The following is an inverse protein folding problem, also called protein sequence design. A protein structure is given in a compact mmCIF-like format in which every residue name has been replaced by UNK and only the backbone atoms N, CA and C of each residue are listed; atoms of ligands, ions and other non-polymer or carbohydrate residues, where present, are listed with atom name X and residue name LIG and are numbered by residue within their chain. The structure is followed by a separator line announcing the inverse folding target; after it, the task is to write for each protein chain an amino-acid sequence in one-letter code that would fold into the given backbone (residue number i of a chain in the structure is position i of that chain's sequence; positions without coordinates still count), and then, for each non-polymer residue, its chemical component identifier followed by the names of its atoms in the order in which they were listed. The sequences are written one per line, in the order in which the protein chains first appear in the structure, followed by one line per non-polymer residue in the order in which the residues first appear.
data_IF_005460401852
#
_entry.id   IF_005460401852
#
_cell.length_a   1.000
_cell.length_b   1.000
_cell.length_c   1.000
_cell.angle_alpha   90.00
_cell.angle_beta   90.00
_cell.angle_gamma   90.00
#
_symmetry.space_group_name_H-M   'P 1'
#
loop_
_entity.id
_entity.type
_entity.pdbx_description
1 polymer ?
#
# COMPACT_ATOMS: atom_id res chain seq x y z
N UNK A 1 41.11 22.55 41.48
CA UNK A 1 40.61 22.96 40.20
C UNK A 1 40.28 21.94 39.16
N UNK A 2 39.93 20.77 39.42
CA UNK A 2 40.06 19.36 38.49
C UNK A 2 38.63 18.15 38.93
N UNK A 3 37.36 19.22 38.84
CA UNK A 3 36.55 18.31 38.71
C UNK A 3 35.29 18.16 37.22
N UNK A 4 35.43 19.77 37.01
CA UNK A 4 34.50 19.98 35.75
C UNK A 4 35.10 19.79 34.71
N UNK A 5 35.61 19.17 34.08
CA UNK A 5 36.36 19.15 32.91
C UNK A 5 36.09 17.39 32.26
N UNK A 6 35.79 16.50 33.10
CA UNK A 6 35.23 15.39 32.78
C UNK A 6 34.02 14.88 32.38
N UNK A 7 32.73 15.55 32.27
CA UNK A 7 31.48 15.67 31.94
C UNK A 7 31.05 16.41 30.90
N UNK A 8 31.60 17.55 30.45
CA UNK A 8 31.35 17.67 28.87
C UNK A 8 31.93 17.08 27.99
N UNK A 9 33.14 15.67 27.94
CA UNK A 9 33.08 15.09 26.89
C UNK A 9 32.42 13.78 27.42
N UNK A 10 31.19 13.40 27.72
CA UNK A 10 30.64 12.93 27.35
C UNK A 10 29.24 12.40 27.17
N UNK A 11 28.81 14.10 26.64
CA UNK A 11 27.61 14.26 25.76
C UNK A 11 27.75 14.76 24.01
N UNK A 12 29.07 14.57 23.67
CA UNK A 12 29.15 14.85 22.37
C UNK A 12 29.11 13.35 21.71
N UNK A 13 28.88 12.30 22.45
CA UNK A 13 28.99 10.68 21.70
C UNK A 13 27.69 10.44 21.57
N UNK A 14 26.16 10.92 21.58
CA UNK A 14 25.25 10.59 21.92
C UNK A 14 24.50 11.60 20.57
N UNK A 15 25.06 12.33 20.03
CA UNK A 15 24.63 13.28 19.07
C UNK A 15 24.76 12.75 17.20
N UNK A 16 25.87 11.70 17.26
CA UNK A 16 26.36 11.15 15.52
C UNK A 16 25.63 9.72 15.37
N UNK A 17 24.94 9.15 16.56
CA UNK A 17 24.58 7.64 16.43
C UNK A 17 23.14 7.82 15.71
N UNK A 18 22.47 9.22 15.37
CA UNK A 18 20.90 9.69 15.27
C UNK A 18 21.16 9.79 13.47
N UNK A 19 21.99 10.70 12.85
CA UNK A 19 22.16 11.33 11.45
C UNK A 19 22.63 9.75 10.83
N UNK A 20 23.64 9.10 11.25
CA UNK A 20 24.06 7.87 10.07
C UNK A 20 22.64 7.16 9.72
N UNK A 21 21.92 6.97 10.25
CA UNK A 21 20.52 6.09 10.20
C UNK A 21 19.72 6.22 8.85
N UNK A 22 19.78 7.79 8.25
CA UNK A 22 19.30 8.42 7.58
C UNK A 22 19.74 8.53 6.06
N UNK A 23 21.08 7.82 5.71
CA UNK A 23 21.15 7.66 4.30
C UNK A 23 21.77 6.88 3.77
N UNK A 24 21.29 5.47 3.97
CA UNK A 24 21.26 3.96 3.20
C UNK A 24 20.50 3.52 2.91
N UNK A 25 18.97 3.96 2.63
CA UNK A 25 17.82 3.66 1.79
C UNK A 25 18.11 4.23 0.38
N UNK A 26 18.97 3.62 -0.42
CA UNK A 26 19.06 3.49 -1.50
C UNK A 26 20.01 2.48 -1.79
N UNK A 27 19.47 1.91 -3.12
CA UNK A 27 20.53 0.86 -3.45
C UNK A 27 20.37 -0.81 -2.88
N UNK A 28 18.68 -1.48 -2.89
CA UNK A 28 18.74 -2.98 -3.01
C UNK A 28 17.96 -2.95 -4.23
N UNK A 29 18.28 -3.44 -5.51
CA UNK A 29 18.05 -3.92 -6.41
C UNK A 29 17.29 -4.49 -6.19
N UNK A 30 15.52 -4.65 -5.57
CA UNK A 30 14.64 -5.38 -5.48
C UNK A 30 14.41 -6.78 -6.86
N UNK A 31 15.36 -7.81 -6.01
CA UNK A 31 14.73 -8.89 -6.78
C UNK A 31 13.17 -9.31 -7.05
N UNK A 32 12.82 -9.42 -8.07
CA UNK A 32 11.25 -9.59 -8.52
C UNK A 32 10.96 -10.70 -7.20
N UNK A 33 10.43 -10.70 -6.30
CA UNK A 33 9.84 -11.03 -5.35
C UNK A 33 8.27 -11.03 -5.63
N UNK A 34 8.12 -11.68 -7.31
CA UNK A 34 6.74 -12.21 -7.35
C UNK A 34 6.24 -13.78 -7.20
N UNK A 35 6.78 -13.94 -5.71
CA UNK A 35 6.38 -15.27 -5.14
C UNK A 35 6.19 -15.00 -3.38
N UNK A 36 4.70 -14.96 -2.97
CA UNK A 36 4.78 -16.17 -2.48
C UNK A 36 3.12 -15.96 -2.01
N UNK A 37 2.37 -15.24 -2.61
CA UNK A 37 0.58 -14.73 -2.15
C UNK A 37 -0.44 -16.35 -2.28
N UNK A 38 0.39 -16.96 -3.14
CA UNK A 38 -0.36 -18.46 -4.04
C UNK A 38 -0.78 -19.25 -3.29
N UNK A 39 -0.62 -18.89 -1.75
CA UNK A 39 -1.38 -20.04 -1.05
C UNK A 39 -2.11 -18.85 0.35
N UNK A 40 -1.78 -17.97 0.59
CA UNK A 40 -2.20 -17.45 2.32
C UNK A 40 -3.30 -16.48 1.88
N UNK A 41 -4.20 -16.82 2.90
CA UNK A 41 -5.51 -16.13 3.12
C UNK A 41 -5.12 -14.72 2.87
N UNK A 42 -5.93 -14.51 1.59
CA UNK A 42 -5.59 -12.50 1.40
C UNK A 42 -6.72 -12.22 2.55
N UNK A 43 -6.14 -10.97 3.50
CA UNK A 43 -6.72 -10.71 4.46
C UNK A 43 -7.64 -9.74 3.74
N UNK A 44 -9.12 -9.35 4.67
CA UNK A 44 -10.70 -9.07 3.79
C UNK A 44 -9.95 -7.65 3.85
N UNK A 45 -10.34 -6.98 3.20
CA UNK A 45 -10.39 -5.65 2.89
C UNK A 45 -10.60 -4.30 4.43
N UNK A 46 -9.96 -3.73 4.81
CA UNK A 46 -10.00 -3.09 5.43
C UNK A 46 -11.54 -1.65 5.49
N UNK A 47 -12.50 -2.40 6.86
CA UNK A 47 -13.16 -1.44 7.06
C UNK A 47 -13.23 0.00 6.80
N UNK A 48 -13.70 1.20 6.33
CA UNK A 48 -13.60 2.20 5.79
C UNK A 48 -12.88 3.49 6.96
N UNK A 49 -12.92 3.42 8.16
CA UNK A 49 -12.81 3.99 9.30
C UNK A 49 -11.34 3.56 10.00
N UNK A 50 -10.99 1.83 9.80
CA UNK A 50 -9.78 1.52 9.65
C UNK A 50 -9.13 1.64 8.80
N UNK A 51 -9.20 1.62 7.22
CA UNK A 51 -8.34 1.89 6.08
C UNK A 51 -7.70 3.74 6.46
N UNK A 52 -8.63 4.87 6.67
CA UNK A 52 -8.80 6.24 7.10
C UNK A 52 -7.45 6.36 7.89
N UNK A 53 -7.99 5.63 9.22
CA UNK A 53 -6.75 6.10 10.30
C UNK A 53 -5.42 4.79 9.86
N UNK A 54 -5.56 4.40 9.49
CA UNK A 54 -4.08 3.32 8.88
C UNK A 54 -3.42 4.16 7.96
N UNK A 55 -4.19 4.49 6.72
CA UNK A 55 -3.54 5.52 5.84
C UNK A 55 -3.35 6.91 6.29
N UNK A 56 -4.20 7.36 7.45
CA UNK A 56 -3.40 8.83 7.51
C UNK A 56 -1.91 8.69 8.36
N UNK A 57 -1.76 7.59 8.60
CA UNK A 57 -0.81 7.19 9.56
C UNK A 57 0.25 6.97 8.68
N UNK A 58 0.24 6.23 7.63
CA UNK A 58 0.77 5.83 6.72
C UNK A 58 1.00 6.98 5.80
N UNK A 59 0.73 8.33 5.68
CA UNK A 59 1.13 9.08 4.58
C UNK A 59 2.04 9.93 5.72
N UNK A 60 1.58 10.34 6.67
CA UNK A 60 1.85 10.80 7.54
C UNK A 60 3.52 10.36 8.09
N UNK A 61 3.83 8.69 8.03
CA UNK A 61 5.22 8.54 7.96
C UNK A 61 6.02 8.83 7.12
N UNK A 62 5.43 8.93 5.38
CA UNK A 62 6.10 8.56 4.51
C UNK A 62 6.08 10.72 4.45
N UNK A 63 5.80 11.25 5.07
CA UNK A 63 5.41 12.87 4.60
C UNK A 63 4.42 12.94 3.73
N UNK A 64 3.89 12.29 3.15
CA UNK A 64 2.92 12.43 2.17
C UNK A 64 1.59 12.69 2.43
N UNK A 65 1.39 13.63 2.03
CA UNK A 65 -0.13 14.38 1.99
C UNK A 65 -1.58 13.44 2.13
N UNK A 66 -2.36 13.57 3.00
CA UNK A 66 -3.47 12.58 3.46
C UNK A 66 -4.46 13.03 2.39
N UNK A 67 -5.07 12.10 1.48
CA UNK A 67 -6.09 12.47 0.01
C UNK A 67 -6.67 11.18 0.04
N UNK A 68 -7.75 11.73 0.21
CA UNK A 68 -9.11 10.73 0.19
C UNK A 68 -9.13 10.19 -1.23
N UNK A 69 -8.72 11.04 -2.05
CA UNK A 69 -10.09 11.32 -3.45
C UNK A 69 -8.51 12.34 -4.75
N UNK A 70 -8.33 11.12 -5.44
CA UNK A 70 -6.99 11.37 -6.17
C UNK A 70 -7.91 12.06 -7.30
N UNK A 71 -7.44 12.67 -8.93
CA UNK A 71 -7.36 13.11 -9.27
C UNK A 71 -7.13 12.01 -10.51
N UNK A 72 -8.60 11.63 -11.34
CA UNK A 72 -8.32 10.61 -12.01
C UNK A 72 -8.16 10.97 -13.64
N UNK A 73 -8.98 12.27 -14.08
CA UNK A 73 -8.63 13.13 -15.52
C UNK A 73 -9.65 14.30 -14.84
N UNK A 74 -9.23 14.87 -15.92
CA UNK A 74 -9.75 16.61 -15.59
C UNK A 74 -10.82 16.86 -14.96
N UNK A 75 -11.96 16.15 -15.10
CA UNK A 75 -13.36 15.80 -14.45
C UNK A 75 -13.63 14.91 -13.59
N UNK A 76 -12.87 14.37 -13.30
CA UNK A 76 -12.98 12.74 -12.56
C UNK A 76 -12.30 12.46 -10.68
N UNK A 77 -12.76 12.02 -9.99
CA UNK A 77 -11.73 12.24 -8.71
C UNK A 77 -11.88 10.55 -8.62
N UNK A 78 -11.00 9.65 -8.32
CA UNK A 78 -11.45 8.35 -7.70
C UNK A 78 -10.84 8.62 -6.30
N UNK A 79 -11.92 7.73 -5.74
CA UNK A 79 -12.04 7.16 -4.14
C UNK A 79 -10.79 5.99 -3.77
N UNK A 80 -9.90 6.97 -2.85
CA UNK A 80 -8.81 5.61 -2.95
C UNK A 80 -8.93 4.51 -1.74
N UNK A 81 -10.35 4.45 -0.97
CA UNK A 81 -11.24 3.44 -0.88
C UNK A 81 -11.28 2.36 -1.02
N UNK A 82 -12.67 3.12 -1.90
CA UNK A 82 -13.23 2.28 -3.52
C UNK A 82 -12.11 1.04 -3.90
N UNK A 83 -11.10 2.37 -4.51
CA UNK A 83 -9.84 1.35 -5.22
C UNK A 83 -9.30 0.39 -4.12
N UNK A 84 -9.21 0.71 -2.99
CA UNK A 84 -8.60 -0.45 -2.38
C UNK A 84 -9.54 -1.71 -2.24
N UNK A 85 -10.78 -1.62 -1.75
CA UNK A 85 -11.49 -2.24 -1.97
C UNK A 85 -11.99 -3.44 -2.68
N UNK A 86 -11.89 -2.72 -4.29
CA UNK A 86 -12.06 -3.18 -5.45
C UNK A 86 -10.65 -3.90 -5.48
N UNK A 87 -9.76 -3.50 -5.41
CA UNK A 87 -8.79 -4.35 -5.73
C UNK A 87 -7.92 -5.64 -5.01
N UNK A 88 -8.50 -5.24 -3.55
CA UNK A 88 -8.40 -6.51 -2.85
C UNK A 88 -9.29 -7.18 -2.43
N UNK A 89 -10.83 -6.93 -3.42
CA UNK A 89 -11.55 -8.30 -3.70
C UNK A 89 -11.25 -9.06 -4.92
N UNK A 90 -10.38 -8.55 -6.01
CA UNK A 90 -9.72 -9.23 -6.91
C UNK A 90 -8.58 -9.76 -6.72
N UNK A 91 -7.86 -9.59 -5.79
CA UNK A 91 -6.47 -10.14 -4.96
C UNK A 91 -5.27 -10.21 -4.98
N UNK A 92 -5.42 -8.32 -4.80
CA UNK A 92 -4.03 -8.02 -5.34
C UNK A 92 -3.76 -7.05 -6.68
N UNK A 93 -2.99 -5.72 -6.36
CA UNK A 93 -2.44 -5.27 -7.48
C UNK A 93 -1.49 -6.36 -8.13
N UNK A 94 -0.30 -7.20 -7.86
CA UNK A 94 -0.07 -8.00 -8.67
C UNK A 94 -1.44 -8.94 -9.59
N UNK A 95 -2.23 -9.74 -9.05
CA UNK A 95 -3.08 -10.53 -9.42
C UNK A 95 -4.06 -9.38 -10.97
N UNK A 96 -4.17 -8.34 -10.09
CA UNK A 96 -5.50 -7.26 -10.56
C UNK A 96 -4.47 -6.92 -11.85
N UNK A 97 -3.12 -6.60 -11.81
CA UNK A 97 -1.68 -6.15 -13.50
C UNK A 97 -1.49 -7.34 -13.81
N UNK A 98 -1.64 -8.62 -13.83
CA UNK A 98 -1.03 -9.51 -14.46
C UNK A 98 -2.11 -9.96 -15.23
N UNK A 99 -3.73 -10.25 -14.61
CA UNK A 99 -4.83 -10.44 -15.47
C UNK A 99 -5.34 -9.00 -16.06
N UNK A 100 -4.49 -8.54 -16.20
CA UNK A 100 -4.96 -6.70 -16.85
C UNK A 100 -6.44 -6.71 -16.27
N UNK A 101 -7.10 -6.65 -14.82
CA UNK A 101 -8.18 -6.39 -14.47
C UNK A 101 -8.84 -5.26 -14.30
N UNK A 102 -7.43 -4.11 -14.64
CA UNK A 102 -7.50 -2.43 -14.11
C UNK A 102 -9.39 -2.00 -15.20
N UNK A 103 -9.16 -2.65 -16.10
CA UNK A 103 -10.44 -2.03 -16.95
C UNK A 103 -12.19 -2.63 -15.96
N UNK A 104 -11.94 -3.85 -15.59
CA UNK A 104 -13.31 -4.17 -14.70
C UNK A 104 -13.40 -3.44 -13.41
N UNK A 105 -11.85 -2.97 -12.67
CA UNK A 105 -12.50 -2.87 -11.64
C UNK A 105 -12.48 -0.79 -11.81
N UNK A 106 -11.87 -0.37 -13.04
CA UNK A 106 -12.75 0.93 -13.38
C UNK A 106 -14.10 0.97 -13.47
N UNK A 107 -14.76 -0.06 -14.45
CA UNK A 107 -15.98 -0.25 -15.02
C UNK A 107 -16.64 -0.10 -13.09
N UNK A 108 -16.44 -1.30 -12.19
CA UNK A 108 -17.26 -1.33 -11.26
C UNK A 108 -17.27 0.05 -9.98
N UNK A 109 -16.05 1.17 -10.65
CA UNK A 109 -15.79 1.97 -10.05
C UNK A 109 -16.91 3.31 -10.30
N UNK A 110 -18.15 2.89 -11.40
CA UNK A 110 -18.65 3.10 -12.08
C UNK A 110 -18.27 4.27 -13.54
N UNK A 111 -16.78 4.13 -14.07
CA UNK A 111 -16.08 4.89 -14.93
C UNK A 111 -16.16 3.91 -16.15
N UNK A 112 -17.86 3.54 -16.23
CA UNK A 112 -17.94 2.76 -17.58
C UNK A 112 -18.15 3.24 -18.85
N UNK A 113 -17.49 2.86 -20.42
CA UNK A 113 -17.41 3.46 -21.20
C UNK A 113 -18.64 3.47 -21.72
N UNK A 114 -19.29 4.85 -22.37
CA UNK A 114 -20.66 4.69 -22.81
C UNK A 114 -21.55 4.01 -23.62
N UNK A 115 -20.57 2.64 -24.48
CA UNK A 115 -20.97 1.99 -25.35
C UNK A 115 -21.28 0.65 -24.79
N UNK A 116 -20.66 0.32 -23.48
CA UNK A 116 -20.65 -1.14 -23.33
C UNK A 116 -21.48 -1.01 -21.67
N UNK A 117 -22.67 -0.31 -21.90
CA UNK A 117 -24.11 -0.55 -20.60
C UNK A 117 -24.42 -1.97 -21.25
N UNK A 118 -24.45 -2.81 -22.12
CA UNK A 118 -24.74 -4.07 -22.24
C UNK A 118 -23.66 -5.23 -21.76
N UNK A 119 -22.52 -4.95 -21.47
CA UNK A 119 -21.38 -6.00 -21.36
C UNK A 119 -21.21 -5.88 -19.64
N UNK A 120 -21.25 -7.24 -19.24
CA UNK A 120 -21.10 -7.73 -18.03
C UNK A 120 -20.01 -8.68 -17.82
N UNK A 121 -19.02 -8.47 -16.81
CA UNK A 121 -19.27 -7.03 -15.81
C UNK A 121 -18.37 -5.78 -16.83
N UNK A 122 -19.11 -4.51 -16.10
CA UNK A 122 -19.01 -3.03 -16.99
C UNK A 122 -17.59 -3.03 -16.81
N UNK A 123 -16.88 -2.40 -17.74
CA UNK A 123 -15.56 -1.81 -18.22
C UNK A 123 -15.16 -0.30 -18.46
N UNK A 124 -14.20 0.76 -18.18
CA UNK A 124 -13.93 1.72 -18.35
C UNK A 124 -12.53 1.44 -19.50
N UNK A 125 -12.35 2.50 -20.32
CA UNK A 125 -11.72 2.97 -21.46
C UNK A 125 -10.24 2.51 -21.02
N UNK A 126 -9.51 1.63 -21.43
CA UNK A 126 -7.94 1.39 -21.09
C UNK A 126 -7.12 2.82 -20.54
N UNK A 127 -7.24 4.08 -21.28
CA UNK A 127 -6.71 5.09 -20.80
C UNK A 127 -6.66 5.26 -19.35
N UNK A 128 -8.12 5.40 -18.96
CA UNK A 128 -8.55 5.40 -17.54
C UNK A 128 -8.29 3.72 -16.49
N UNK A 129 -7.98 2.68 -17.24
CA UNK A 129 -7.70 1.39 -16.54
C UNK A 129 -6.27 1.61 -16.28
N UNK A 130 -5.39 2.32 -17.40
CA UNK A 130 -4.21 2.53 -17.08
C UNK A 130 -3.65 3.42 -16.09
N UNK A 131 -4.46 5.05 -16.05
CA UNK A 131 -4.75 5.96 -14.74
C UNK A 131 -4.48 5.06 -12.97
N UNK A 132 -5.89 4.19 -13.27
CA UNK A 132 -6.15 3.81 -11.92
C UNK A 132 -4.90 2.88 -11.79
N UNK A 133 -4.33 1.89 -12.22
CA UNK A 133 -3.13 1.16 -12.05
C UNK A 133 -1.94 1.99 -11.38
N UNK A 134 -1.88 3.22 -11.97
CA UNK A 134 -0.64 4.38 -11.88
C UNK A 134 -0.96 5.06 -10.08
N UNK A 135 -2.31 5.25 -10.30
CA UNK A 135 -2.72 5.91 -9.09
C UNK A 135 -2.66 4.74 -7.71
N UNK A 136 -3.11 4.07 -8.19
CA UNK A 136 -3.28 2.48 -6.72
C UNK A 136 -1.85 2.54 -6.67
N UNK A 137 -0.81 2.30 -7.42
CA UNK A 137 0.53 2.01 -7.36
C UNK A 137 1.44 3.10 -6.52
N UNK A 138 1.17 4.32 -7.12
CA UNK A 138 1.64 5.37 -6.42
C UNK A 138 0.53 5.93 -4.18
N UNK A 139 -0.10 5.40 -4.82
CA UNK A 139 -0.83 5.69 -3.25
C UNK A 139 -1.00 4.11 -2.11
N UNK A 140 -1.36 3.17 -3.00
CA UNK A 140 -1.90 2.24 -2.21
C UNK A 140 -0.90 1.28 -1.99
N UNK A 141 -0.30 1.15 -2.88
CA UNK A 141 0.60 -0.51 -3.39
C UNK A 141 1.48 -0.63 -2.39
N UNK A 142 2.13 0.39 -1.29
CA UNK A 142 2.93 -0.15 -0.33
C UNK A 142 2.34 -0.02 0.97
N UNK A 143 1.41 0.71 1.01
CA UNK A 143 0.14 0.12 2.03
C UNK A 143 -0.53 -0.66 2.34
N UNK A 144 -1.27 -1.39 1.18
CA UNK A 144 -1.42 -2.57 1.09
C UNK A 144 -0.54 -3.86 1.37
N UNK A 145 0.31 -4.00 0.43
CA UNK A 145 1.92 -4.84 0.54
C UNK A 145 2.04 -4.89 2.08
N UNK A 146 2.23 -3.71 3.22
CA UNK A 146 2.03 -4.02 4.62
C UNK A 146 1.04 -4.20 5.34
N UNK A 147 0.21 -3.92 5.02
CA UNK A 147 -1.45 -4.23 5.61
C UNK A 147 -1.17 -6.12 5.69
N UNK A 148 -1.16 -6.95 3.89
CA UNK A 148 -0.89 -7.92 3.99
C UNK A 148 0.36 -8.64 4.21
N UNK A 149 1.66 -8.20 4.13
CA UNK A 149 2.33 -8.94 4.99
C UNK A 149 2.25 -9.12 6.67
N UNK A 150 1.98 -7.99 7.52
CA UNK A 150 1.44 -7.96 8.78
C UNK A 150 0.72 -8.97 9.15
N UNK A 151 -0.55 -9.21 8.23
CA UNK A 151 -1.79 -9.86 8.72
C UNK A 151 -1.37 -11.70 7.87
N UNK A 152 -0.39 -11.83 7.21
CA UNK A 152 -0.01 -12.95 6.45
C UNK A 152 1.35 -13.72 7.70
N UNK A 153 2.49 -13.04 8.42
CA UNK A 153 2.78 -13.07 9.49
C UNK A 153 2.40 -13.72 10.71
N UNK A 154 1.13 -12.58 11.18
CA UNK A 154 0.57 -13.30 12.29
C UNK A 154 -0.15 -13.89 12.20
N UNK A 155 -0.69 -14.50 11.02
CA UNK A 155 -1.54 -16.21 10.88
C UNK A 155 -0.30 -17.26 10.66
N UNK A 156 0.77 -17.03 10.08
CA UNK A 156 1.70 -18.16 9.88
C UNK A 156 2.09 -18.46 11.93
N UNK A 157 2.75 -17.33 12.63
CA UNK A 157 2.54 -17.86 14.08
C UNK A 157 1.48 -18.32 14.64
N UNK A 158 0.39 -17.95 14.11
CA UNK A 158 -0.73 -18.67 14.74
C UNK A 158 -0.78 -20.20 14.66
N UNK A 159 -0.55 -20.45 13.71
CA UNK A 159 -0.81 -22.30 12.51
C UNK A 159 0.74 -22.56 13.03
N UNK A 160 1.77 -21.99 13.65
CA UNK A 160 2.62 -22.72 14.60
C UNK A 160 2.43 -23.20 15.34
N UNK A 161 1.74 -22.05 16.66
CA UNK A 161 1.84 -22.39 17.84
C UNK A 161 0.54 -23.08 18.04
N UNK A 162 -0.72 -23.66 17.02
CA UNK A 162 -1.84 -24.38 16.95
C UNK A 162 -1.19 -25.72 16.36
N UNK A 163 0.01 -25.86 15.71
CA UNK A 163 0.60 -27.58 16.01
C UNK A 163 1.91 -27.59 16.63
N UNK A 164 1.82 -26.94 17.86
CA UNK A 164 2.94 -27.70 18.64
C UNK A 164 1.77 -28.15 19.97
N UNK A 165 0.58 -27.73 19.87
CA UNK A 165 -0.40 -28.10 21.15
C UNK A 165 -1.14 -29.67 20.79
#
# INVERSE_FOLDING_TARGET
MQQVQFEVTRRKGLMVKLNHAITHISAQPRPHDGLLVSSLILPPPLDKARFEIHYANFCRTKGLEMTSRVALSDAQWVDLYQLHVNVMKEGTFAKVNQNNLWHIVGGRLGYVRASDNTVDPPRCDPELAAQLSRIYKEHLEHFDFLYISSVVDMAKRKAEIQKQS
#
